data_IF_715553730832
#
_entry.id   IF_715553730832
#
_cell.length_a   1.000
_cell.length_b   1.000
_cell.length_c   1.000
_cell.angle_alpha   90.00
_cell.angle_beta   90.00
_cell.angle_gamma   90.00
#
_symmetry.space_group_name_H-M   'P 1'
#
loop_
_entity.id
_entity.type
_entity.pdbx_description
1 polymer ?
#
# COMPACT_ATOMS: atom_id res chain seq x y z
N UNK A 1 12.01 25.08 -13.65
CA UNK A 1 11.30 23.83 -15.41
C UNK A 1 11.89 22.47 -14.77
N UNK A 2 10.43 21.98 -14.97
CA UNK A 2 10.60 20.47 -14.61
C UNK A 2 11.40 19.82 -15.46
N UNK A 3 12.55 18.66 -15.61
CA UNK A 3 13.32 17.97 -16.39
C UNK A 3 13.11 16.67 -16.20
N UNK A 4 12.50 15.83 -17.52
CA UNK A 4 12.33 14.72 -17.58
C UNK A 4 11.85 14.51 -18.58
N UNK A 5 11.10 12.51 -18.85
CA UNK A 5 11.04 12.24 -19.95
C UNK A 5 9.08 12.03 -20.28
N UNK A 6 8.90 12.75 -21.35
CA UNK A 6 7.93 12.56 -22.20
C UNK A 6 6.97 10.95 -22.76
N UNK A 7 6.59 10.18 -22.30
CA UNK A 7 6.24 9.35 -22.91
C UNK A 7 4.42 9.02 -23.02
N UNK A 8 4.02 8.17 -24.30
CA UNK A 8 2.63 8.00 -24.28
C UNK A 8 2.59 6.47 -23.94
N UNK A 9 2.04 5.76 -22.77
CA UNK A 9 1.59 4.46 -22.26
C UNK A 9 0.91 3.99 -23.35
N UNK A 10 1.09 2.97 -23.85
CA UNK A 10 0.00 2.34 -25.05
C UNK A 10 -0.53 0.67 -24.66
N UNK A 11 -0.36 0.67 -22.92
CA UNK A 11 -0.95 -0.28 -22.90
C UNK A 11 -2.78 -0.67 -22.15
N UNK A 12 -3.27 -1.81 -22.62
CA UNK A 12 -5.02 -1.64 -22.47
C UNK A 12 -4.87 -1.34 -21.33
N UNK A 13 -5.86 -0.54 -21.20
CA UNK A 13 -6.66 0.00 -19.75
C UNK A 13 -6.94 1.34 -19.90
N UNK A 14 -8.32 1.28 -19.46
CA UNK A 14 -9.28 2.70 -19.68
C UNK A 14 -8.35 3.98 -18.83
N UNK A 15 -7.62 3.43 -18.49
CA UNK A 15 -6.77 4.88 -17.57
C UNK A 15 -5.57 5.16 -18.08
N UNK A 16 -4.89 4.67 -18.70
CA UNK A 16 -3.45 5.30 -19.66
C UNK A 16 -3.61 6.41 -19.60
N UNK A 17 -2.80 7.28 -18.95
CA UNK A 17 -2.36 8.36 -19.28
C UNK A 17 -2.25 8.81 -21.12
N UNK A 18 -2.30 10.08 -21.08
CA UNK A 18 -2.66 10.17 -22.77
C UNK A 18 -1.17 10.42 -22.90
N UNK A 19 -0.41 10.71 -21.66
CA UNK A 19 1.32 11.59 -21.73
C UNK A 19 1.25 11.15 -20.12
N UNK A 20 2.61 10.79 -20.37
CA UNK A 20 3.52 9.95 -19.14
C UNK A 20 4.34 10.81 -18.55
N UNK A 21 4.10 12.15 -17.84
CA UNK A 21 5.99 12.51 -17.66
C UNK A 21 6.56 12.01 -16.27
N UNK A 22 7.64 11.03 -16.80
CA UNK A 22 9.05 10.93 -15.44
C UNK A 22 9.58 11.94 -15.21
N UNK A 23 9.45 12.60 -14.41
CA UNK A 23 10.22 13.99 -13.86
C UNK A 23 10.96 13.35 -12.92
N UNK A 24 12.61 14.29 -12.54
CA UNK A 24 12.91 13.98 -12.04
C UNK A 24 12.80 13.85 -9.87
N UNK A 25 11.96 14.08 -9.53
CA UNK A 25 10.99 13.54 -8.27
C UNK A 25 10.59 12.20 -8.53
N UNK A 26 10.50 11.70 -9.58
CA UNK A 26 9.75 10.49 -9.52
C UNK A 26 10.80 9.40 -9.04
N UNK A 27 10.48 7.93 -8.45
CA UNK A 27 11.15 7.14 -7.73
C UNK A 27 10.83 5.73 -8.18
N UNK A 28 11.58 4.94 -8.77
CA UNK A 28 11.02 3.57 -9.32
C UNK A 28 11.11 2.45 -8.22
N UNK A 29 10.91 1.68 -7.28
CA UNK A 29 10.53 1.14 -6.66
C UNK A 29 11.15 -0.20 -7.32
N UNK A 30 12.61 -1.24 -7.07
CA UNK A 30 12.35 -2.44 -7.87
C UNK A 30 11.49 -3.75 -6.69
N UNK A 31 11.10 -4.43 -6.88
CA UNK A 31 10.49 -5.44 -6.14
C UNK A 31 11.69 -6.36 -5.82
N UNK A 32 11.27 -6.67 -4.64
CA UNK A 32 12.69 -8.09 -4.22
C UNK A 32 11.71 -9.25 -4.02
N UNK A 33 11.00 -9.30 -3.50
CA UNK A 33 10.29 -10.53 -3.24
C UNK A 33 8.71 -10.30 -2.31
N UNK A 34 7.92 -11.40 -1.94
CA UNK A 34 7.28 -11.04 -1.45
C UNK A 34 7.03 -11.94 -0.04
N UNK A 35 6.67 -11.17 0.79
CA UNK A 35 6.21 -12.35 2.29
C UNK A 35 4.82 -12.32 2.22
N UNK A 36 4.44 -13.49 2.67
CA UNK A 36 2.96 -13.75 2.86
C UNK A 36 2.85 -15.10 4.04
N UNK A 37 1.75 -15.41 4.46
CA UNK A 37 1.60 -16.46 5.35
C UNK A 37 1.17 -16.18 6.94
N UNK A 38 1.14 -17.32 7.61
CA UNK A 38 0.48 -17.46 8.90
C UNK A 38 1.70 -17.70 9.72
N UNK A 39 2.06 -16.63 10.69
CA UNK A 39 3.35 -16.65 11.45
C UNK A 39 2.75 -16.25 12.76
N UNK A 40 3.65 -16.80 13.98
CA UNK A 40 3.47 -17.28 14.61
C UNK A 40 4.89 -15.60 15.18
N UNK A 41 3.98 -15.03 16.18
CA UNK A 41 5.02 -13.48 16.83
C UNK A 41 5.30 -13.62 17.99
N UNK A 42 6.00 -14.65 18.62
CA UNK A 42 6.99 -15.00 19.51
C UNK A 42 7.51 -13.91 20.34
N UNK A 43 6.99 -13.55 21.38
CA UNK A 43 8.06 -11.72 21.96
C UNK A 43 7.60 -10.73 21.39
N UNK A 44 6.18 -10.76 20.21
CA UNK A 44 5.87 -9.41 20.00
C UNK A 44 6.80 -9.04 18.81
N UNK A 45 7.72 -9.89 17.92
CA UNK A 45 8.12 -9.61 16.81
C UNK A 45 8.36 -11.03 15.82
N UNK A 46 8.86 -10.85 14.45
CA UNK A 46 8.64 -11.91 13.90
C UNK A 46 10.01 -10.99 12.85
N UNK A 47 11.16 -11.79 12.07
CA UNK A 47 11.97 -11.54 11.33
C UNK A 47 11.63 -11.87 9.84
N UNK A 48 11.64 -11.53 8.89
CA UNK A 48 11.38 -11.91 7.51
C UNK A 48 12.56 -11.23 6.48
N UNK A 49 12.34 -12.28 5.37
CA UNK A 49 14.22 -12.00 4.48
C UNK A 49 13.69 -11.52 3.74
N UNK A 50 14.59 -10.57 3.33
CA UNK A 50 14.79 -9.57 2.01
C UNK A 50 15.60 -10.51 0.50
N UNK A 51 15.03 -10.86 0.20
CA UNK A 51 16.04 -11.96 -1.19
C UNK A 51 16.29 -10.63 -2.32
N UNK A 52 17.79 -10.97 -2.02
CA UNK A 52 19.24 -10.43 -3.03
C UNK A 52 19.34 -8.89 -2.82
N UNK A 53 19.25 -8.57 -1.80
CA UNK A 53 20.11 -7.42 -1.13
C UNK A 53 20.73 -6.98 -0.53
N UNK A 54 22.20 -6.43 -0.99
CA UNK A 54 23.30 -6.52 -0.61
C UNK A 54 23.65 -5.13 0.49
N UNK A 55 22.30 -4.32 0.88
CA UNK A 55 22.86 -3.39 1.89
C UNK A 55 22.78 -2.08 1.30
N UNK A 56 23.07 -2.03 -0.38
CA UNK A 56 22.52 -0.68 -0.80
C UNK A 56 20.82 -0.13 -1.13
N UNK A 57 21.28 1.27 -1.32
CA UNK A 57 19.72 1.98 -1.16
C UNK A 57 18.57 1.50 0.16
N UNK A 58 17.89 1.94 -0.45
CA UNK A 58 16.58 2.03 0.78
C UNK A 58 15.47 1.12 0.59
N UNK A 59 15.54 0.14 1.51
CA UNK A 59 14.47 -0.83 1.70
C UNK A 59 12.92 -0.27 2.16
N UNK A 60 12.09 -0.52 1.30
CA UNK A 60 10.50 -0.11 1.40
C UNK A 60 9.52 -1.17 1.49
N UNK A 61 8.76 -1.58 2.40
CA UNK A 61 8.13 -2.74 2.60
C UNK A 61 6.67 -2.28 2.77
N UNK A 62 6.06 -2.62 1.94
CA UNK A 62 4.59 -2.12 1.53
C UNK A 62 3.58 -3.53 2.08
N UNK A 63 2.69 -2.92 3.13
CA UNK A 63 1.81 -3.72 3.40
C UNK A 63 0.53 -4.00 2.36
N UNK A 64 0.28 -5.70 1.88
CA UNK A 64 -0.65 -5.65 1.20
C UNK A 64 -1.89 -6.86 2.00
N UNK A 65 -1.73 -6.70 3.39
CA UNK A 65 -2.58 -7.70 4.02
C UNK A 65 -2.77 -7.00 5.21
N UNK A 66 -3.98 -7.23 5.98
CA UNK A 66 -4.26 -6.67 7.48
C UNK A 66 -2.82 -6.27 7.95
N UNK A 67 -3.05 -5.53 9.02
CA UNK A 67 -1.92 -4.92 9.53
C UNK A 67 -2.75 -4.67 11.01
N UNK A 68 -3.93 -5.11 11.64
CA UNK A 68 -4.46 -5.33 12.69
C UNK A 68 -5.64 -6.75 12.91
N UNK A 69 -5.50 -7.15 14.42
CA UNK A 69 -6.11 -8.58 13.95
C UNK A 69 -6.34 -8.24 15.31
N UNK A 70 -7.19 -8.90 15.34
CA UNK A 70 -8.13 -9.86 16.93
C UNK A 70 -7.66 -10.98 16.96
N UNK A 71 -7.36 -11.35 18.54
CA UNK A 71 -7.17 -12.73 19.04
C UNK A 71 -8.33 -12.75 20.08
N UNK A 72 -8.99 -13.84 20.13
CA UNK A 72 -9.92 -14.32 20.99
C UNK A 72 -8.76 -15.62 21.86
N UNK A 73 -8.63 -15.54 23.49
CA UNK A 73 -8.18 -16.85 24.38
C UNK A 73 -9.07 -16.38 25.31
N UNK A 74 -9.34 -17.78 25.06
CA UNK A 74 -10.58 -18.34 26.37
C UNK A 74 -9.12 -18.07 27.62
N UNK A 75 -9.65 -18.16 28.77
CA UNK A 75 -10.51 -17.47 29.01
C UNK A 75 -10.84 -15.84 29.43
N UNK A 76 -10.22 -15.23 28.78
CA UNK A 76 -10.29 -13.81 28.48
C UNK A 76 -11.85 -13.27 28.04
N UNK A 77 -12.14 -12.96 28.99
CA UNK A 77 -13.79 -11.87 29.17
C UNK A 77 -13.54 -10.90 27.73
N UNK A 78 -12.67 -10.31 27.11
CA UNK A 78 -12.09 -9.64 26.27
C UNK A 78 -11.36 -9.67 25.39
N UNK A 79 -11.34 -9.57 23.91
CA UNK A 79 -10.49 -10.09 23.41
C UNK A 79 -9.27 -9.04 22.85
N UNK A 80 -7.96 -9.90 22.36
CA UNK A 80 -7.01 -8.72 22.71
C UNK A 80 -7.30 -8.01 20.51
N UNK A 81 -6.65 -6.91 20.78
CA UNK A 81 -6.02 -6.30 19.65
C UNK A 81 -4.88 -6.48 18.79
N UNK A 82 -4.30 -7.36 18.10
CA UNK A 82 -2.86 -6.88 17.72
C UNK A 82 -2.80 -5.90 17.19
N UNK A 83 -1.75 -5.18 16.71
CA UNK A 83 -1.43 -4.20 15.73
C UNK A 83 0.02 -4.02 15.65
N UNK A 84 0.47 -3.90 14.04
CA UNK A 84 1.88 -3.28 13.97
C UNK A 84 2.32 -2.29 14.26
N UNK A 85 3.20 -2.26 15.02
CA UNK A 85 3.69 -1.00 15.63
C UNK A 85 5.02 -0.23 14.89
N UNK A 86 6.15 -1.27 14.15
CA UNK A 86 6.86 -0.81 13.95
C UNK A 86 7.26 -2.17 12.75
N UNK A 87 7.92 -1.57 11.84
CA UNK A 87 8.88 -2.19 10.33
C UNK A 87 10.23 -1.97 10.74
N UNK A 88 11.33 -2.50 10.87
CA UNK A 88 12.69 -1.91 10.71
C UNK A 88 13.86 -2.86 10.21
N UNK A 89 14.98 -2.83 9.86
CA UNK A 89 15.59 -2.83 8.59
C UNK A 89 16.51 -3.94 9.67
N UNK A 90 16.58 -4.82 9.75
CA UNK A 90 17.68 -5.60 10.94
C UNK A 90 19.30 -5.86 10.78
N UNK A 91 19.17 -6.14 8.98
CA UNK A 91 20.39 -6.41 8.66
C UNK A 91 20.45 -6.59 7.31
N UNK A 92 21.17 -6.61 6.21
CA UNK A 92 21.69 -6.70 4.95
C UNK A 92 20.91 -7.63 4.11
N UNK A 93 19.68 -8.65 4.99
CA UNK A 93 19.07 -9.71 4.24
C UNK A 93 17.61 -9.91 4.78
N UNK A 94 17.36 -8.99 5.88
CA UNK A 94 16.06 -9.02 7.16
C UNK A 94 15.67 -7.84 7.83
N UNK A 95 14.42 -8.25 7.48
CA UNK A 95 13.50 -6.82 8.21
C UNK A 95 12.69 -7.41 9.17
N UNK A 96 12.04 -6.71 10.07
CA UNK A 96 11.35 -7.46 11.62
C UNK A 96 10.31 -6.50 11.48
N UNK A 97 9.22 -6.98 11.85
CA UNK A 97 7.93 -6.46 11.64
C UNK A 97 7.31 -6.80 13.41
N UNK A 98 7.31 -5.87 14.44
CA UNK A 98 7.05 -6.06 15.49
C UNK A 98 5.34 -5.62 15.66
N UNK A 99 4.53 -5.85 17.06
CA UNK A 99 3.72 -6.22 17.30
C UNK A 99 2.93 -5.85 18.51
N UNK A 100 2.33 -4.61 19.15
CA UNK A 100 1.90 -4.83 20.34
C UNK A 100 1.42 -6.26 21.11
N UNK A 101 2.23 -6.21 22.31
CA UNK A 101 2.01 -7.61 22.73
C UNK A 101 1.08 -7.78 24.26
N UNK A 102 0.45 -8.53 24.54
CA UNK A 102 0.24 -8.84 25.39
C UNK A 102 1.30 -10.43 26.32
N UNK A 103 1.91 -9.76 26.87
CA UNK A 103 2.43 -10.84 27.95
C UNK A 103 2.18 -12.43 27.92
N UNK A 104 3.10 -13.07 27.34
CA UNK A 104 2.89 -14.59 27.41
C UNK A 104 1.97 -14.81 25.75
N UNK A 105 1.66 -14.35 25.36
CA UNK A 105 0.45 -14.94 23.84
C UNK A 105 1.75 -15.10 23.09
N UNK A 106 1.32 -16.10 22.19
CA UNK A 106 2.04 -16.15 20.94
C UNK A 106 1.07 -16.54 19.71
N UNK A 107 0.83 -15.27 19.18
CA UNK A 107 -0.18 -14.97 18.18
C UNK A 107 0.09 -15.39 16.90
N UNK A 108 -0.73 -16.43 16.31
CA UNK A 108 -1.02 -16.85 15.21
C UNK A 108 -1.17 -15.74 14.14
N UNK A 109 -0.88 -15.00 12.87
CA UNK A 109 -1.39 -13.75 12.30
C UNK A 109 -0.91 -14.35 10.64
N UNK A 110 -1.77 -14.29 9.98
CA UNK A 110 -2.02 -13.94 8.37
C UNK A 110 -0.93 -12.57 7.79
N UNK A 111 -0.09 -12.57 7.44
CA UNK A 111 1.06 -11.64 7.08
C UNK A 111 1.07 -11.37 5.77
N UNK A 112 1.15 -10.32 4.99
CA UNK A 112 1.38 -10.09 4.00
C UNK A 112 2.16 -9.05 3.54
N UNK A 113 2.99 -8.82 2.56
CA UNK A 113 4.17 -7.27 1.75
C UNK A 113 4.76 -7.89 0.91
N UNK A 114 4.86 -6.54 0.37
CA UNK A 114 5.71 -6.51 -0.69
C UNK A 114 6.86 -6.01 -0.39
N UNK A 115 7.87 -6.53 -0.74
CA UNK A 115 9.16 -5.40 0.09
C UNK A 115 9.37 -5.14 -1.60
N UNK A 116 10.54 -4.02 -1.50
CA UNK A 116 10.70 -3.17 -2.54
C UNK A 116 11.93 -2.38 -2.02
N UNK A 117 13.02 -2.24 -3.12
CA UNK A 117 14.42 -1.83 -3.14
C UNK A 117 14.22 -0.23 -4.07
N UNK A 118 14.94 0.88 -3.55
CA UNK A 118 15.11 1.96 -3.84
C UNK A 118 16.59 1.91 -4.22
N UNK A 119 17.19 2.28 -4.91
CA UNK A 119 18.52 1.99 -5.18
C UNK A 119 19.24 3.84 -5.06
N UNK A 120 20.74 3.51 -4.57
CA UNK A 120 20.98 5.41 -4.01
C UNK A 120 21.25 5.47 -6.16
N UNK A 121 21.80 6.47 -6.08
CA UNK A 121 22.32 7.48 -6.65
C UNK A 121 23.52 6.66 -7.51
N UNK A 122 24.40 6.48 -6.46
CA UNK A 122 26.25 6.31 -6.71
C UNK A 122 26.62 5.33 -7.47
N UNK A 123 25.67 3.77 -7.38
CA UNK A 123 26.16 2.68 -7.91
C UNK A 123 25.91 2.04 -8.92
N UNK A 124 25.68 2.72 -10.25
CA UNK A 124 25.03 1.87 -11.41
C UNK A 124 25.87 1.96 -12.43
N UNK A 125 26.62 1.20 -13.85
CA UNK A 125 26.60 0.54 -14.48
C UNK A 125 25.62 0.98 -15.48
N UNK A 126 24.37 0.62 -15.42
CA UNK A 126 23.46 1.04 -16.98
C UNK A 126 22.32 1.24 -15.93
N UNK A 127 21.66 2.18 -17.17
CA UNK A 127 20.07 3.04 -16.45
C UNK A 127 20.18 4.38 -17.04
N UNK A 128 18.78 5.12 -16.77
CA UNK A 128 19.05 6.41 -17.18
C UNK A 128 19.44 7.19 -15.83
N UNK A 129 19.61 8.04 -15.85
CA UNK A 129 20.55 9.21 -15.00
C UNK A 129 20.07 10.89 -15.51
N UNK A 130 19.54 11.61 -14.38
CA UNK A 130 19.34 12.97 -14.79
C UNK A 130 20.64 13.65 -13.90
N UNK A 131 21.27 14.25 -14.47
CA UNK A 131 22.44 14.43 -13.59
C UNK A 131 22.49 15.98 -12.83
N UNK A 132 21.03 17.22 -13.00
CA UNK A 132 21.48 18.54 -12.89
C UNK A 132 20.11 18.74 -11.74
N UNK A 133 19.58 18.21 -11.44
CA UNK A 133 18.70 18.04 -10.08
C UNK A 133 18.94 17.97 -8.82
N UNK A 134 18.14 18.58 -7.86
CA UNK A 134 18.48 18.13 -6.25
C UNK A 134 17.78 16.71 -6.13
N UNK A 135 16.73 16.67 -6.86
CA UNK A 135 15.96 15.20 -6.83
C UNK A 135 16.13 14.41 -7.92
N UNK A 136 16.96 13.03 -8.16
CA UNK A 136 17.80 12.31 -8.86
C UNK A 136 16.33 11.10 -9.30
N UNK A 137 15.94 10.86 -10.56
CA UNK A 137 15.70 9.88 -11.51
C UNK A 137 16.48 9.12 -11.79
N UNK A 138 16.04 7.84 -11.80
CA UNK A 138 16.99 6.28 -11.85
C UNK A 138 16.09 5.54 -12.09
N UNK A 139 16.58 4.85 -13.13
CA UNK A 139 16.03 3.18 -13.77
C UNK A 139 17.12 2.28 -13.90
N UNK A 140 17.22 1.55 -12.58
CA UNK A 140 18.23 0.69 -12.50
C UNK A 140 17.94 -0.54 -14.10
N UNK A 141 18.87 -1.06 -14.18
CA UNK A 141 18.68 -2.85 -15.12
C UNK A 141 18.36 -3.60 -14.04
N UNK A 142 18.88 -3.95 -12.38
CA UNK A 142 19.11 -4.37 -11.06
C UNK A 142 17.59 -5.03 -10.65
N UNK A 143 16.57 -4.77 -11.16
CA UNK A 143 15.28 -5.40 -10.66
C UNK A 143 14.10 -4.71 -11.54
N UNK A 144 13.28 -5.38 -11.41
CA UNK A 144 11.41 -5.23 -12.29
C UNK A 144 10.87 -4.28 -11.55
N UNK A 145 10.65 -3.54 -12.34
CA UNK A 145 9.51 -2.18 -11.41
C UNK A 145 8.17 -2.57 -12.17
N UNK A 146 7.37 -2.45 -10.95
CA UNK A 146 6.10 -2.67 -11.01
C UNK A 146 5.25 -2.03 -11.65
N UNK A 147 4.62 -2.48 -12.64
CA UNK A 147 3.65 -1.96 -13.60
C UNK A 147 1.81 -1.85 -12.88
N UNK A 148 1.53 -0.76 -13.31
CA UNK A 148 -0.27 -1.11 -13.73
C UNK A 148 -0.82 -1.52 -14.55
N UNK A 149 -1.33 -2.50 -13.86
CA UNK A 149 -2.10 -3.97 -14.70
C UNK A 149 -3.97 -3.61 -14.67
N UNK A 150 -4.52 -2.62 -14.03
CA UNK A 150 -5.37 -2.07 -13.99
C UNK A 150 -5.48 -1.07 -13.23
N UNK A 151 -7.03 -0.15 -13.94
CA UNK A 151 -6.86 0.89 -13.00
C UNK A 151 -8.56 1.43 -13.48
N UNK A 152 -9.15 2.00 -12.44
CA UNK A 152 -10.55 2.19 -12.72
C UNK A 152 -11.30 3.69 -11.82
N UNK A 153 -12.18 4.11 -12.49
CA UNK A 153 -12.70 5.35 -11.59
C UNK A 153 -13.74 5.58 -11.91
N UNK A 154 -14.93 6.13 -10.85
CA UNK A 154 -16.14 5.77 -10.93
C UNK A 154 -16.62 5.87 -9.20
N UNK A 155 -18.04 5.61 -9.09
CA UNK A 155 -18.22 5.73 -7.44
C UNK A 155 -18.36 4.35 -7.15
N UNK A 156 -17.80 4.35 -5.81
CA UNK A 156 -18.22 3.12 -4.95
C UNK A 156 -19.44 3.15 -4.01
N UNK A 157 -20.34 2.05 -4.19
CA UNK A 157 -21.74 2.02 -3.56
C UNK A 157 -21.21 1.12 -2.39
N UNK A 158 -20.99 1.29 -1.45
CA UNK A 158 -20.63 -0.01 -0.29
C UNK A 158 -19.62 -0.66 -0.65
N UNK A 159 -19.43 -1.46 -1.50
CA UNK A 159 -17.95 -1.95 -1.97
C UNK A 159 -18.29 -2.25 -3.51
N UNK A 160 -16.89 -2.77 -3.91
CA UNK A 160 -16.16 -2.79 -5.67
C UNK A 160 -15.10 -3.84 -5.43
N UNK A 161 -15.51 -4.81 -6.32
CA UNK A 161 -14.76 -6.30 -6.37
C UNK A 161 -13.59 -5.23 -7.68
N UNK A 162 -12.41 -6.14 -7.28
CA UNK A 162 -11.28 -5.69 -8.00
C UNK A 162 -11.38 -7.26 -8.94
N UNK A 163 -11.30 -7.00 -10.50
CA UNK A 163 -11.42 -8.44 -10.96
C UNK A 163 -9.83 -8.86 -11.26
N UNK A 164 -10.07 -10.37 -11.24
CA UNK A 164 -9.32 -11.21 -11.41
C UNK A 164 -8.22 -10.86 -12.98
N UNK A 165 -6.60 -10.37 -12.82
CA UNK A 165 -6.54 -9.79 -14.33
C UNK A 165 -5.29 -11.12 -14.88
N UNK A 166 -5.93 -11.33 -16.28
CA UNK A 166 -5.33 -12.71 -16.53
C UNK A 166 -3.15 -12.29 -16.80
N UNK A 167 -2.74 -13.22 -16.70
CA UNK A 167 -1.84 -13.36 -17.05
C UNK A 167 -0.99 -12.21 -15.40
N UNK A 168 -1.32 -12.12 -14.17
CA UNK A 168 -0.90 -11.36 -13.23
C UNK A 168 -1.33 -12.31 -12.11
N UNK A 169 -0.10 -12.74 -11.32
CA UNK A 169 -0.36 -13.05 -10.07
C UNK A 169 -1.00 -11.70 -8.93
N UNK A 170 -2.35 -11.75 -8.87
CA UNK A 170 -3.25 -11.10 -7.94
C UNK A 170 -2.46 -10.75 -6.12
N UNK A 171 -2.08 -12.35 -6.05
CA UNK A 171 -1.58 -12.05 -4.65
C UNK A 171 -0.78 -11.07 -4.59
N UNK A 172 0.56 -10.78 -5.34
CA UNK A 172 1.52 -9.95 -5.82
C UNK A 172 0.99 -8.60 -5.71
N UNK A 173 0.29 -8.33 -6.07
CA UNK A 173 -0.37 -6.83 -6.59
C UNK A 173 -1.00 -5.80 -5.16
N UNK A 174 -0.56 -4.85 -5.61
CA UNK A 174 -0.51 -3.69 -4.29
C UNK A 174 -1.60 -2.41 -5.46
N UNK A 175 -2.81 -2.49 -4.46
CA UNK A 175 -3.77 -1.73 -4.65
C UNK A 175 -3.71 -0.44 -4.03
N UNK A 176 -4.08 0.50 -4.75
CA UNK A 176 -3.48 2.55 -4.56
C UNK A 176 -5.06 3.09 -4.84
N UNK A 177 -5.72 3.52 -4.17
CA UNK A 177 -6.58 4.75 -4.51
C UNK A 177 -6.66 6.29 -3.95
N UNK A 178 -7.39 7.05 -4.52
CA UNK A 178 -7.74 8.44 -4.32
C UNK A 178 -8.85 8.35 -4.29
N UNK A 179 -9.47 9.25 -3.36
CA UNK A 179 -10.96 10.01 -3.69
C UNK A 179 -11.19 10.92 -2.28
N UNK A 180 -11.95 11.21 -2.26
CA UNK A 180 -12.35 12.78 -1.00
C UNK A 180 -13.48 12.36 -0.42
N UNK A 181 -14.34 13.15 0.48
CA UNK A 181 -14.90 13.21 1.25
C UNK A 181 -15.00 12.64 2.85
N UNK A 182 -14.37 11.93 3.09
CA UNK A 182 -13.80 11.53 4.74
C UNK A 182 -14.33 10.42 4.95
N UNK A 183 -14.86 9.33 4.05
CA UNK A 183 -15.47 8.28 4.61
C UNK A 183 -13.92 7.39 4.11
N UNK A 184 -14.05 6.20 5.44
CA UNK A 184 -12.90 4.96 5.04
C UNK A 184 -13.28 4.07 3.60
N UNK A 185 -12.07 3.70 3.68
CA UNK A 185 -11.40 2.67 2.57
C UNK A 185 -10.46 1.59 3.22
N UNK A 186 -11.13 0.14 2.48
CA UNK A 186 -10.37 -0.72 3.48
C UNK A 186 -10.22 -1.78 2.04
N UNK A 187 -9.09 -2.39 1.85
CA UNK A 187 -9.08 -3.49 1.21
C UNK A 187 -8.64 -4.44 1.39
N UNK A 188 -9.70 -6.27 1.39
CA UNK A 188 -9.21 -7.16 1.48
C UNK A 188 -8.89 -7.59 0.20
N UNK A 189 -7.51 -8.23 0.54
CA UNK A 189 -7.03 -9.32 -0.34
C UNK A 189 -7.52 -10.55 -0.57
N UNK A 190 -7.87 -10.92 0.00
CA UNK A 190 -8.23 -12.74 -0.08
C UNK A 190 -9.30 -12.46 -0.71
N UNK A 191 -10.31 -11.60 -0.97
CA UNK A 191 -11.89 -11.02 -1.12
C UNK A 191 -11.61 -10.71 -2.64
N UNK A 192 -10.51 -9.67 -2.61
CA UNK A 192 -10.24 -8.44 -3.53
C UNK A 192 -11.31 -7.42 -3.56
N UNK A 193 -11.31 -6.61 -2.48
CA UNK A 193 -12.83 -6.14 -2.32
C UNK A 193 -12.40 -4.87 -1.53
N UNK A 194 -12.59 -3.59 -2.25
CA UNK A 194 -12.99 -2.34 -1.48
C UNK A 194 -14.18 -2.51 -0.96
N UNK A 195 -13.71 -2.12 0.29
CA UNK A 195 -15.34 -1.54 0.97
C UNK A 195 -15.00 -0.18 1.50
N UNK A 196 -16.57 0.12 1.69
CA UNK A 196 -16.54 1.74 2.20
C UNK A 196 -16.99 1.69 3.54
N UNK A 197 -16.55 2.74 4.17
CA UNK A 197 -16.99 2.63 5.79
C UNK A 197 -17.16 4.01 6.06
N UNK A 198 -18.37 4.83 6.75
CA UNK A 198 -18.59 5.78 7.31
C UNK A 198 -17.51 5.63 8.58
N UNK A 199 -16.84 6.96 8.41
CA UNK A 199 -15.65 7.33 9.22
C UNK A 199 -16.83 7.28 10.90
N UNK A 200 -17.02 6.68 11.10
CA UNK A 200 -17.91 6.63 12.63
C UNK A 200 -18.02 5.30 13.41
N UNK A 201 -18.66 5.92 14.48
CA UNK A 201 -18.40 4.64 15.57
C UNK A 201 -19.80 3.75 15.48
N UNK A 202 -19.78 2.42 14.88
CA UNK A 202 -21.14 1.44 15.24
C UNK A 202 -20.98 0.33 16.16
N UNK A 203 -22.22 0.22 16.61
CA UNK A 203 -22.31 -0.94 17.75
C UNK A 203 -22.90 -2.28 17.10
N UNK A 204 -22.93 -2.44 15.80
CA UNK A 204 -23.92 -3.15 15.28
C UNK A 204 -23.17 -3.86 13.76
N UNK A 205 -21.76 -4.97 13.94
CA UNK A 205 -21.63 -5.60 13.13
C UNK A 205 -21.05 -4.92 11.96
N UNK A 206 -21.83 -5.07 10.84
CA UNK A 206 -20.89 -4.32 9.63
C UNK A 206 -21.88 -2.90 9.27
N UNK A 207 -22.62 -2.25 10.16
CA UNK A 207 -23.91 -1.31 10.25
C UNK A 207 -23.07 0.09 9.18
N UNK A 208 -21.78 -0.07 9.57
CA UNK A 208 -20.76 0.95 9.24
C UNK A 208 -20.50 0.74 7.86
N UNK A 209 -20.71 -0.09 6.99
CA UNK A 209 -20.14 -0.62 6.02
C UNK A 209 -21.06 -0.04 4.50
N UNK A 210 -21.31 1.52 4.65
CA UNK A 210 -22.41 1.89 3.98
C UNK A 210 -21.97 2.93 3.43
N UNK A 211 -22.35 3.14 2.51
CA UNK A 211 -22.57 4.80 1.81
C UNK A 211 -21.48 4.50 0.14
N UNK A 212 -21.87 5.73 -0.20
CA UNK A 212 -21.22 5.76 -1.29
C UNK A 212 -20.31 7.14 -1.43
N UNK A 213 -19.38 6.98 -1.91
CA UNK A 213 -17.88 7.42 -2.21
C UNK A 213 -17.62 8.06 -4.05
N UNK A 214 -18.11 8.88 -4.06
CA UNK A 214 -17.95 9.26 -5.87
C UNK A 214 -16.50 9.28 -5.82
N UNK A 215 -16.09 9.72 -7.35
CA UNK A 215 -14.93 9.85 -8.33
C UNK A 215 -13.87 9.12 -7.50
N UNK A 216 -13.90 8.25 -7.03
CA UNK A 216 -12.76 7.05 -6.57
C UNK A 216 -12.23 6.73 -7.86
N UNK A 217 -10.73 6.63 -7.30
CA UNK A 217 -9.37 6.34 -8.71
C UNK A 217 -8.87 5.19 -7.92
N UNK A 218 -8.80 4.03 -8.27
CA UNK A 218 -8.30 2.73 -8.17
C UNK A 218 -7.25 2.24 -9.09
N UNK A 219 -5.97 2.00 -8.17
CA UNK A 219 -4.99 1.57 -9.57
C UNK A 219 -4.15 0.71 -8.90
N UNK A 220 -3.89 -0.65 -9.72
CA UNK A 220 -3.58 -1.85 -9.08
C UNK A 220 -2.42 -2.15 -9.95
N UNK A 221 -1.35 -2.06 -9.32
CA UNK A 221 -0.23 -2.36 -9.43
C UNK A 221 0.33 -3.77 -9.27
N UNK A 222 1.13 -4.60 -10.40
CA UNK A 222 1.98 -6.27 -10.17
C UNK A 222 2.99 -6.08 -10.28
N UNK A 223 4.02 -7.14 -9.63
CA UNK A 223 5.65 -7.24 -9.64
C UNK A 223 5.23 -8.99 -10.07
N UNK A 224 6.60 -8.87 -10.65
CA UNK A 224 6.95 -10.15 -10.78
C UNK A 224 6.39 -10.87 -12.19
N UNK A 225 5.81 -10.64 -12.50
CA UNK A 225 5.31 -10.74 -14.12
C UNK A 225 6.27 -10.45 -15.23
N UNK A 226 6.14 -10.94 -16.32
CA UNK A 226 7.22 -10.48 -17.37
C UNK A 226 6.59 -8.78 -17.38
N UNK A 227 7.50 -7.66 -17.60
CA UNK A 227 7.11 -6.53 -18.48
C UNK A 227 7.07 -6.61 -20.15
N UNK A 228 6.03 -6.39 -20.41
CA UNK A 228 5.47 -6.24 -22.10
C UNK A 228 6.62 -4.75 -22.17
N UNK A 229 7.05 -5.53 -23.48
CA UNK A 229 8.09 -3.88 -24.60
C UNK A 229 7.14 -3.82 -25.62
N UNK A 230 7.34 -2.69 -25.89
CA UNK A 230 6.23 -1.78 -27.26
C UNK A 230 7.40 -1.03 -28.26
N UNK A 231 7.31 -1.29 -29.62
CA UNK A 231 8.02 -0.48 -30.58
C UNK A 231 8.32 1.08 -30.56
N UNK A 232 7.08 1.38 -29.37
CA UNK A 232 7.16 3.42 -29.90
C UNK A 232 7.26 3.92 -27.91
N UNK A 233 8.40 3.01 -27.29
CA UNK A 233 8.16 4.00 -25.74
C UNK A 233 9.58 3.19 -25.37
N UNK A 234 10.31 3.56 -24.25
CA UNK A 234 11.36 3.23 -23.38
C UNK A 234 11.27 1.30 -22.68
N UNK A 235 12.20 0.73 -23.23
CA UNK A 235 12.41 -0.13 -22.70
C UNK A 235 13.47 -0.58 -22.22
N UNK A 236 13.83 -0.82 -20.68
CA UNK A 236 15.44 -1.16 -20.24
C UNK A 236 15.19 -3.11 -19.65
N UNK A 237 16.13 -3.55 -20.58
CA UNK A 237 16.63 -5.06 -20.04
C UNK A 237 17.54 -5.14 -18.88
N UNK A 238 17.45 -6.53 -18.81
CA UNK A 238 18.35 -6.75 -17.24
C UNK A 238 19.84 -7.03 -18.68
N UNK A 239 21.27 -6.89 -17.41
CA UNK A 239 22.35 -6.68 -18.16
C UNK A 239 22.97 -7.87 -18.83
N UNK A 240 22.00 -9.34 -19.14
CA UNK A 240 22.09 -10.36 -20.49
C UNK A 240 21.01 -10.02 -21.29
N UNK A 241 19.97 -9.02 -21.11
CA UNK A 241 19.14 -8.35 -22.39
C UNK A 241 17.88 -9.45 -22.19
N UNK A 242 18.16 -10.75 -21.21
CA UNK A 242 17.13 -11.85 -21.16
C UNK A 242 15.56 -11.64 -21.10
N UNK A 243 15.38 -10.15 -20.53
CA UNK A 243 14.34 -9.88 -19.78
C UNK A 243 14.22 -8.52 -19.33
N UNK A 244 12.80 -7.79 -20.16
CA UNK A 244 12.63 -6.14 -19.60
C UNK A 244 12.26 -6.26 -18.31
N UNK A 245 12.81 -5.09 -17.74
CA UNK A 245 13.25 -4.85 -16.33
C UNK A 245 12.11 -3.46 -15.98
N UNK A 246 11.95 -2.39 -17.26
CA UNK A 246 11.17 -1.99 -17.36
C UNK A 246 10.57 -1.47 -18.47
N UNK A 247 9.33 -0.88 -18.56
CA UNK A 247 8.97 -0.54 -19.79
C UNK A 247 7.49 1.16 -19.65
N UNK A 248 7.72 1.79 -20.67
CA UNK A 248 6.24 2.55 -20.32
C UNK A 248 5.21 2.11 -21.20
N UNK A 249 5.19 0.99 -21.56
CA UNK A 249 4.30 0.13 -22.30
C UNK A 249 2.85 0.43 -21.31
N UNK A 250 3.12 0.20 -19.75
CA UNK A 250 2.16 0.32 -19.06
C UNK A 250 2.74 1.31 -18.01
N UNK A 251 1.89 2.08 -17.26
CA UNK A 251 2.03 3.15 -15.90
C UNK A 251 3.22 2.33 -15.06
N UNK A 252 4.28 2.78 -15.04
CA UNK A 252 5.19 1.94 -14.40
C UNK A 252 4.99 2.57 -12.84
N UNK A 253 5.08 1.82 -11.69
CA UNK A 253 5.51 1.58 -10.50
C UNK A 253 5.96 3.20 -9.89
N UNK A 254 5.76 4.25 -9.92
CA UNK A 254 6.34 5.57 -9.51
C UNK A 254 6.33 5.97 -8.39
N UNK A 255 6.80 6.29 -7.59
CA UNK A 255 6.44 6.78 -5.60
C UNK A 255 6.84 8.45 -6.10
N UNK A 256 6.01 9.13 -6.12
CA UNK A 256 6.20 10.55 -5.59
C UNK A 256 6.44 11.10 -4.39
N UNK A 257 6.78 10.02 -2.92
CA UNK A 257 7.01 10.61 -1.75
C UNK A 257 6.84 9.33 -1.12
N UNK A 258 7.20 9.71 0.28
CA UNK A 258 7.12 8.90 1.30
C UNK A 258 6.30 9.54 2.48
N UNK A 259 5.27 8.63 3.55
CA UNK A 259 4.41 9.68 4.55
C UNK A 259 4.39 8.36 5.19
N UNK A 260 4.16 8.70 6.79
CA UNK A 260 3.28 8.44 7.77
C UNK A 260 2.26 7.45 7.36
N UNK A 261 1.62 6.35 7.59
CA UNK A 261 0.02 5.32 7.40
C UNK A 261 -0.44 6.08 7.78
N UNK A 262 -0.17 7.12 9.38
CA UNK A 262 -0.64 7.86 10.06
C UNK A 262 -1.62 9.22 9.41
N UNK A 263 -1.05 9.41 8.28
CA UNK A 263 -1.43 10.76 7.44
C UNK A 263 -0.56 11.90 7.41
N UNK A 264 -1.18 12.93 6.46
CA UNK A 264 -1.24 14.00 6.73
C UNK A 264 -0.94 14.99 5.47
N UNK A 265 -1.22 15.90 5.05
CA UNK A 265 -0.77 16.53 3.82
C UNK A 265 -0.07 16.66 3.03
N UNK A 266 0.05 15.39 1.76
CA UNK A 266 1.08 14.84 0.95
C UNK A 266 1.42 16.22 -0.16
N UNK A 267 1.10 17.27 -0.25
CA UNK A 267 1.58 18.30 -1.36
C UNK A 267 1.12 17.74 -2.51
N UNK A 268 0.53 17.24 -2.57
CA UNK A 268 -0.45 16.32 -4.30
C UNK A 268 -2.00 16.89 -4.32
N UNK A 269 -1.80 17.08 -5.57
CA UNK A 269 -3.62 17.60 -5.96
C UNK A 269 -4.23 16.02 -5.85
N UNK A 270 -3.98 15.27 -6.16
CA UNK A 270 -4.20 13.98 -6.40
C UNK A 270 -3.71 12.42 -5.45
N UNK A 271 -3.96 12.51 -4.28
CA UNK A 271 -3.12 11.77 -3.77
C UNK A 271 -3.44 10.47 -3.76
N UNK A 272 -2.73 9.03 -4.14
CA UNK A 272 -2.80 7.83 -4.16
C UNK A 272 -1.88 7.11 -2.89
N UNK A 273 -2.91 6.56 -2.20
CA UNK A 273 -1.88 6.00 -0.64
C UNK A 273 -2.33 4.10 -0.65
N UNK A 274 -1.85 3.15 -0.67
CA UNK A 274 -1.99 1.75 -0.86
C UNK A 274 -3.03 1.55 0.18
N UNK A 275 -3.73 0.70 -0.06
CA UNK A 275 -4.61 0.08 0.67
C UNK A 275 -4.83 -1.11 1.07
N UNK A 276 -5.03 -1.47 2.82
CA UNK A 276 -4.57 -2.40 3.72
C UNK A 276 -6.01 -3.02 3.92
N UNK A 277 -5.99 -4.11 4.55
CA UNK A 277 -7.22 -4.40 5.39
C UNK A 277 -7.35 -4.04 6.98
N UNK A 278 -6.64 -3.00 7.18
CA UNK A 278 -6.96 -2.35 8.83
C UNK A 278 -5.77 -1.97 8.58
N UNK A 279 -5.55 0.05 8.73
CA UNK A 279 -4.19 0.59 9.09
C UNK A 279 -3.78 0.90 10.90
N UNK A 280 -4.39 -0.14 11.58
CA UNK A 280 -4.28 0.18 13.53
C UNK A 280 -5.72 -0.21 13.46
N UNK A 281 -5.66 0.41 14.79
CA UNK A 281 -7.05 0.28 15.63
C UNK A 281 -7.86 1.64 16.35
N UNK A 282 -8.86 1.50 16.25
CA UNK A 282 -9.29 2.70 16.83
C UNK A 282 -10.42 2.69 17.55
N UNK A 283 -10.55 3.00 19.17
CA UNK A 283 -11.79 2.86 20.32
C UNK A 283 -12.66 3.58 19.54
N UNK A 284 -14.55 3.19 19.67
CA UNK A 284 -14.86 4.36 19.73
C UNK A 284 -16.29 4.05 20.88
N UNK A 285 -17.13 5.24 21.61
CA UNK A 285 -17.93 4.59 22.56
C UNK A 285 -19.07 5.39 22.19
N UNK A 286 -20.26 4.56 22.87
CA UNK A 286 -21.40 5.03 22.55
C UNK A 286 -22.28 4.08 23.94
N UNK A 287 -23.92 4.33 24.25
CA UNK A 287 -24.63 4.12 25.23
C UNK A 287 -23.68 3.18 26.40
N UNK A 288 -22.56 3.31 26.74
CA UNK A 288 -22.32 2.80 27.62
C UNK A 288 -21.47 1.89 27.57
N UNK A 289 -20.88 1.32 26.09
CA UNK A 289 -20.15 0.60 25.85
C UNK A 289 -19.05 1.15 25.05
N UNK A 290 -17.89 0.26 25.09
CA UNK A 290 -16.63 0.46 24.03
C UNK A 290 -16.86 -0.31 22.99
N UNK A 291 -16.24 0.45 21.70
CA UNK A 291 -16.64 -0.44 20.35
C UNK A 291 -14.98 0.06 20.24
N UNK A 292 -14.54 -1.35 19.43
CA UNK A 292 -13.24 -1.73 18.47
C UNK A 292 -13.30 -1.60 17.33
N UNK A 293 -12.61 -0.84 16.30
CA UNK A 293 -12.57 -0.95 14.80
C UNK A 293 -11.08 -1.08 14.43
N UNK A 294 -11.05 -1.66 13.46
CA UNK A 294 -9.83 -1.68 12.49
C UNK A 294 -9.92 -0.32 11.94
N UNK A 295 -8.77 0.44 11.97
CA UNK A 295 -8.68 1.78 10.87
C UNK A 295 -8.81 1.51 9.54
N UNK A 296 -9.84 2.55 9.15
CA UNK A 296 -9.71 2.43 7.59
C UNK A 296 -9.05 3.72 7.45
N UNK A 297 -8.89 3.67 5.95
CA UNK A 297 -7.58 4.91 5.48
C UNK A 297 -9.11 5.99 5.20
N UNK A 298 -8.88 7.09 5.36
CA UNK A 298 -9.58 8.28 5.07
C UNK A 298 -8.77 9.33 4.40
N UNK A 299 -9.57 9.97 3.54
CA UNK A 299 -8.63 10.95 2.71
C UNK A 299 -9.99 11.91 2.15
N UNK A 300 -9.65 13.40 2.05
CA UNK A 300 -10.05 14.93 1.61
C UNK A 300 -8.82 15.30 1.35
N UNK A 301 -9.55 15.65 -0.33
CA UNK A 301 -8.16 16.52 -1.27
C UNK A 301 -6.47 15.98 -1.04
N UNK A 302 -6.17 16.68 -0.72
CA UNK A 302 -4.21 16.64 -0.65
C UNK A 302 -3.80 15.86 0.45
N UNK A 303 -5.28 15.46 1.49
CA UNK A 303 -4.31 15.12 3.08
C UNK A 303 -5.23 13.97 2.77
N UNK A 304 -4.46 12.81 3.72
CA UNK A 304 -5.01 11.61 4.04
C UNK A 304 -4.79 11.24 5.62
N UNK A 305 -5.62 10.23 6.30
CA UNK A 305 -5.41 9.71 7.54
C UNK A 305 -5.91 8.74 7.24
N UNK A 306 -6.42 7.78 8.82
CA UNK A 306 -6.89 7.04 9.20
C UNK A 306 -8.29 7.16 10.10
N UNK A 307 -9.47 6.61 10.02
CA UNK A 307 -10.18 6.83 10.87
C UNK A 307 -11.23 5.14 11.39
N UNK A 308 -12.47 5.76 11.95
CA UNK A 308 -13.41 4.17 11.77
C UNK A 308 -13.56 3.28 11.18
N UNK A 309 -13.34 2.10 10.54
CA UNK A 309 -13.07 1.47 9.72
C UNK A 309 -14.15 -0.04 10.12
N UNK A 310 -13.61 -1.32 9.74
CA UNK A 310 -14.65 -2.48 10.13
C UNK A 310 -14.58 -2.66 11.92
N UNK A 311 -16.03 -2.71 12.04
CA UNK A 311 -16.65 -3.14 13.25
C UNK A 311 -15.34 -4.82 13.55
N UNK A 312 -15.10 -5.01 14.98
CA UNK A 312 -14.29 -6.00 15.43
C UNK A 312 -15.19 -6.45 16.72
N UNK A 313 -15.30 -5.39 17.66
CA UNK A 313 -16.00 -6.26 18.95
C UNK A 313 -16.51 -5.26 19.91
N UNK A 314 -17.28 -5.57 20.96
CA UNK A 314 -17.82 -4.67 21.89
C UNK A 314 -17.62 -4.84 23.65
N UNK A 315 -17.45 -3.91 24.51
CA UNK A 315 -17.29 -4.69 25.75
C UNK A 315 -17.53 -3.75 26.37
N UNK A 316 -18.12 -3.78 28.08
CA UNK A 316 -18.49 -2.60 28.53
C UNK A 316 -17.35 -1.88 29.29
N UNK A 317 -17.72 -0.29 29.78
CA UNK A 317 -17.38 0.71 29.56
C UNK A 317 -16.43 0.70 31.20
N UNK A 318 -16.92 -0.48 31.80
CA UNK A 318 -16.68 -0.61 33.29
C UNK A 318 -15.15 -1.04 33.30
N UNK A 319 -15.07 -1.62 32.36
CA UNK A 319 -13.58 -2.52 31.87
C UNK A 319 -12.44 -1.98 30.88
N UNK A 320 -11.46 -1.14 31.45
CA UNK A 320 -10.74 0.03 30.46
C UNK A 320 -9.79 -0.44 29.91
N UNK A 321 -9.86 -1.25 28.79
CA UNK A 321 -8.98 -1.73 28.11
C UNK A 321 -7.58 -0.93 27.19
N UNK A 322 -7.63 0.30 27.34
CA UNK A 322 -6.69 0.58 26.35
C UNK A 322 -7.31 1.01 25.44
N UNK A 323 -6.58 2.38 23.98
CA UNK A 323 -7.50 2.66 23.27
C UNK A 323 -6.67 1.57 21.85
N UNK A 324 -6.88 2.55 20.70
CA UNK A 324 -5.92 2.19 19.60
C UNK A 324 -5.21 2.95 19.22
N UNK A 325 -4.32 2.43 18.22
CA UNK A 325 -3.27 3.55 17.65
C UNK A 325 -3.42 3.51 15.96
N UNK A 326 -3.19 4.17 15.30
CA UNK A 326 -2.60 4.55 13.91
C UNK A 326 -0.97 4.40 13.94
N UNK A 327 -1.01 3.08 12.51
CA UNK A 327 0.52 2.61 12.36
C UNK A 327 1.42 4.00 11.64
N UNK A 328 2.58 4.26 12.52
CA UNK A 328 3.36 5.00 11.78
C UNK A 328 4.06 4.54 10.62
N UNK A 329 3.77 3.55 10.25
CA UNK A 329 4.61 3.03 8.69
C UNK A 329 4.91 3.88 7.90
N UNK A 330 5.47 4.07 7.28
CA UNK A 330 6.40 4.73 6.07
C UNK A 330 5.48 4.00 4.93
N UNK A 331 4.83 4.81 4.04
CA UNK A 331 3.87 4.23 2.74
C UNK A 331 4.44 5.00 1.67
N UNK A 332 4.19 4.25 0.52
CA UNK A 332 4.60 5.18 -0.44
C UNK A 332 3.27 5.99 -1.23
N UNK A 333 3.30 7.06 -1.57
CA UNK A 333 2.41 7.83 -2.04
C UNK A 333 2.44 7.98 -3.47
N UNK A 334 1.67 8.09 -4.38
CA UNK A 334 1.69 8.71 -5.54
C UNK A 334 0.50 9.27 -6.44
N UNK A 335 0.99 9.88 -7.76
CA UNK A 335 0.08 11.17 -8.19
C UNK A 335 -1.04 10.46 -9.00
N UNK A 336 -2.06 10.90 -8.99
CA UNK A 336 -3.20 10.29 -9.33
C UNK A 336 -3.31 10.23 -10.83
N UNK A 337 -3.04 11.63 -11.20
CA UNK A 337 -2.37 12.62 -12.44
C UNK A 337 -1.62 11.74 -13.50
N UNK A 338 -0.56 11.16 -13.23
CA UNK A 338 0.37 10.10 -13.97
C UNK A 338 -0.07 8.62 -14.18
N UNK A 339 -1.43 8.60 -13.93
CA UNK A 339 -2.43 7.19 -14.06
C UNK A 339 -3.60 7.39 -14.94
N UNK A 340 -4.09 8.59 -14.39
CA UNK A 340 -5.52 8.83 -14.88
C UNK A 340 -5.77 9.82 -15.79
N UNK A 341 -6.28 9.99 -17.24
CA UNK A 341 -6.30 10.65 -18.02
C UNK A 341 -7.49 12.01 -17.43
N UNK A 342 -8.22 11.74 -16.82
CA UNK A 342 -9.55 12.86 -16.55
C UNK A 342 -9.30 14.00 -15.72
N UNK A 343 -8.11 13.79 -15.04
CA UNK A 343 -7.30 14.82 -14.54
C UNK A 343 -6.08 15.02 -14.65
N UNK A 344 -5.93 14.89 -15.99
CA UNK A 344 -4.48 15.62 -16.35
C UNK A 344 -4.66 17.20 -16.67
#
# INVERSE_FOLDING_TARGET
MAYGIWTTPVGPGPASPAELFIDSGSTFPQFKNRVSGNYNFNGGSRDFPISGWNGSGQIVVVPTGSLCWQWDNPPDLVPYVYVVNNISIVNNSTFRVSINTNPGSNPLFDVAFNVYQIWPRANRNYGITFSNTADYFSISDAGVVGQCIWAWEGNINGSMQIPAISGFDMSRASVFANWSGGQGLLYDAGSRRIRVYQNRTYNNGNNNQTGTINNVRVAVFCNGAGVPTHNGGLNIYSPNGSQCVFSTYRTPFMVDRFMAMSGGNTGLTYPMIPLTNGAGSIRGQAGGWYFQHARSHTMNGSSFGTGFGRYMFQWDRSYDMGGGGAIGLQIPVLDARKIFRSIQ
#
